data_IF_328927119662
#
_entry.id   IF_328927119662
#
_cell.length_a   1.000
_cell.length_b   1.000
_cell.length_c   1.000
_cell.angle_alpha   90.00
_cell.angle_beta   90.00
_cell.angle_gamma   90.00
#
_symmetry.space_group_name_H-M   'P 1'
#
loop_
_entity.id
_entity.type
_entity.pdbx_description
1 polymer ?
#
# COMPACT_ATOMS: atom_id res chain seq x y z
N UNK A 1 -62.26 16.95 34.21
CA UNK A 1 -60.55 15.53 34.00
C UNK A 1 -59.87 15.29 32.41
N UNK A 2 -59.81 15.95 31.08
CA UNK A 2 -59.65 16.06 29.75
C UNK A 2 -58.73 16.65 29.47
N UNK A 3 -58.19 18.01 30.19
CA UNK A 3 -57.26 18.88 29.57
C UNK A 3 -55.74 18.76 30.19
N UNK A 4 -55.73 18.08 31.31
CA UNK A 4 -54.52 17.57 32.27
C UNK A 4 -53.77 16.30 30.73
N UNK A 5 -54.64 16.04 30.14
CA UNK A 5 -54.19 14.77 29.89
C UNK A 5 -53.19 15.15 28.04
N UNK A 6 -53.82 16.25 27.51
CA UNK A 6 -53.23 16.71 26.39
C UNK A 6 -52.28 17.82 26.61
N UNK A 7 -51.56 17.80 27.82
CA UNK A 7 -50.58 18.72 28.06
C UNK A 7 -48.99 17.83 28.45
N UNK A 8 -49.44 16.39 28.75
CA UNK A 8 -48.76 15.50 28.66
C UNK A 8 -47.51 14.57 27.08
N UNK A 9 -48.52 14.95 26.02
CA UNK A 9 -48.31 14.81 24.62
C UNK A 9 -47.52 15.58 24.11
N UNK A 10 -47.57 17.07 24.03
CA UNK A 10 -46.82 17.84 23.62
C UNK A 10 -45.12 18.09 24.02
N UNK A 11 -45.05 17.39 25.50
CA UNK A 11 -43.66 17.50 25.58
C UNK A 11 -42.84 16.26 25.01
N UNK A 12 -43.39 15.42 24.32
CA UNK A 12 -42.47 14.17 23.97
C UNK A 12 -42.10 13.81 22.58
N UNK A 13 -42.47 15.44 21.59
CA UNK A 13 -41.72 15.74 20.00
C UNK A 13 -40.66 16.85 20.13
N UNK A 14 -40.73 17.15 21.48
CA UNK A 14 -39.61 18.50 21.65
C UNK A 14 -37.75 17.74 22.00
N UNK A 15 -37.76 16.19 22.02
CA UNK A 15 -36.31 15.56 22.43
C UNK A 15 -35.81 14.79 21.82
N UNK A 16 -35.80 15.29 20.21
CA UNK A 16 -35.03 14.36 19.38
C UNK A 16 -33.88 14.90 18.56
N UNK A 17 -34.07 16.68 18.86
CA UNK A 17 -33.04 17.70 17.98
C UNK A 17 -31.42 17.04 18.32
N UNK A 18 -31.36 16.05 19.01
CA UNK A 18 -29.24 16.13 19.39
C UNK A 18 -29.24 15.11 19.40
N UNK A 19 -29.54 14.17 19.01
CA UNK A 19 -28.80 13.16 18.22
C UNK A 19 -27.45 13.60 17.19
N UNK A 20 -26.41 14.15 17.78
CA UNK A 20 -25.47 14.36 17.04
C UNK A 20 -24.88 12.80 16.69
N UNK A 21 -24.78 12.68 15.59
CA UNK A 21 -24.43 11.32 15.14
C UNK A 21 -22.75 12.18 15.36
N UNK A 22 -22.03 12.21 15.73
CA UNK A 22 -20.65 12.05 15.73
C UNK A 22 -19.92 11.25 14.98
N UNK A 23 -19.72 11.53 13.64
CA UNK A 23 -19.15 10.88 12.24
C UNK A 23 -18.03 10.68 12.54
N UNK A 24 -17.45 10.17 13.51
CA UNK A 24 -15.92 9.67 13.32
C UNK A 24 -15.30 9.95 12.11
N UNK A 25 -14.62 10.91 12.29
CA UNK A 25 -14.09 11.23 11.00
C UNK A 25 -13.02 10.25 10.84
N UNK A 26 -12.86 8.91 10.11
CA UNK A 26 -11.78 8.02 10.49
C UNK A 26 -10.50 8.67 9.45
N UNK A 27 -10.31 9.04 9.15
CA UNK A 27 -8.72 9.47 8.65
C UNK A 27 -8.49 8.46 7.84
N UNK A 28 -9.10 7.16 7.78
CA UNK A 28 -8.90 6.08 7.26
C UNK A 28 -8.52 6.19 5.28
N UNK A 29 -7.32 7.03 5.66
CA UNK A 29 -6.75 6.98 4.24
C UNK A 29 -5.83 5.55 4.33
N UNK A 30 -6.34 4.54 4.48
CA UNK A 30 -5.72 3.44 4.67
C UNK A 30 -5.35 3.08 3.30
N UNK A 31 -3.91 3.57 2.68
CA UNK A 31 -3.55 3.50 1.52
C UNK A 31 -3.14 1.93 1.53
N UNK A 32 -4.36 1.29 0.34
CA UNK A 32 -4.32 -0.46 -0.06
C UNK A 32 -2.42 -0.34 0.22
N UNK A 33 -2.10 -1.25 0.62
CA UNK A 33 -0.70 -1.67 0.41
C UNK A 33 -0.30 -2.71 -0.59
N UNK A 34 -0.25 -2.08 -1.71
CA UNK A 34 -0.44 -2.93 -3.02
C UNK A 34 0.48 -4.08 -3.20
N UNK A 35 1.90 -3.50 -2.19
CA UNK A 35 2.72 -4.46 -2.21
C UNK A 35 1.93 -5.65 -1.54
N UNK A 36 1.77 -5.70 -0.18
CA UNK A 36 0.64 -6.98 0.62
C UNK A 36 -0.12 -7.54 0.04
N UNK A 37 -1.30 -6.99 -1.00
CA UNK A 37 -2.20 -7.89 -1.56
C UNK A 37 -1.39 -8.81 -2.65
N UNK A 38 -0.53 -7.86 -3.54
CA UNK A 38 0.26 -8.57 -4.51
C UNK A 38 0.78 -9.92 -4.12
N UNK A 39 1.49 -9.82 -3.24
CA UNK A 39 2.21 -10.62 -2.84
C UNK A 39 1.44 -11.66 -2.13
N UNK A 40 0.27 -11.77 -1.48
CA UNK A 40 -0.87 -12.63 -1.00
C UNK A 40 -1.34 -13.17 -2.60
N UNK A 41 -1.91 -12.87 -3.89
CA UNK A 41 -1.70 -13.31 -4.51
C UNK A 41 -0.80 -13.87 -5.32
N UNK A 42 0.69 -13.80 -5.24
CA UNK A 42 1.71 -14.66 -5.81
C UNK A 42 1.88 -15.38 -4.71
N UNK A 43 1.78 -15.39 -3.35
CA UNK A 43 2.04 -16.84 -2.81
C UNK A 43 0.67 -17.67 -2.93
N UNK A 44 -0.78 -17.57 -3.04
CA UNK A 44 -1.29 -18.75 -3.90
C UNK A 44 -1.42 -18.96 -4.91
N UNK A 45 -0.50 -18.79 -5.51
CA UNK A 45 -0.14 -19.34 -6.83
C UNK A 45 -0.90 -18.99 -8.30
N UNK A 46 -0.82 -17.43 -7.78
CA UNK A 46 -1.80 -16.74 -8.99
C UNK A 46 -0.89 -15.31 -10.16
N UNK A 47 0.42 -15.57 -9.40
CA UNK A 47 1.45 -14.79 -9.50
C UNK A 47 1.10 -14.68 -11.60
N UNK A 48 1.16 -13.21 -11.88
CA UNK A 48 1.26 -13.22 -13.48
C UNK A 48 2.32 -11.96 -14.00
N UNK A 49 2.49 -11.58 -15.43
CA UNK A 49 3.36 -10.64 -15.47
C UNK A 49 2.96 -9.15 -15.14
N UNK A 50 1.67 -9.17 -15.14
CA UNK A 50 1.06 -7.82 -14.17
C UNK A 50 1.26 -7.81 -13.31
N UNK A 51 1.11 -8.61 -12.33
CA UNK A 51 1.20 -8.58 -10.53
C UNK A 51 2.92 -8.35 -10.35
N UNK A 52 3.70 -9.00 -11.07
CA UNK A 52 5.01 -9.19 -10.89
C UNK A 52 5.76 -7.32 -10.94
N UNK A 53 5.26 -6.99 -12.46
CA UNK A 53 5.03 -5.50 -12.38
C UNK A 53 4.99 -4.69 -11.31
N UNK A 54 3.74 -4.39 -11.26
CA UNK A 54 3.34 -3.92 -9.63
C UNK A 54 4.08 -4.02 -8.50
N UNK A 55 4.09 -5.02 -8.34
CA UNK A 55 5.03 -5.35 -7.29
C UNK A 55 6.15 -4.66 -7.67
N UNK A 56 6.69 -5.17 -8.51
CA UNK A 56 8.28 -4.25 -9.16
C UNK A 56 8.87 -2.76 -8.86
N UNK A 57 7.41 -2.29 -9.12
CA UNK A 57 7.21 -0.92 -9.30
C UNK A 57 6.83 -0.23 -7.68
N UNK A 58 6.02 -0.80 -6.98
CA UNK A 58 5.62 -0.60 -5.50
C UNK A 58 6.93 -0.80 -4.68
N UNK A 59 7.72 -1.69 -4.91
CA UNK A 59 9.30 -1.72 -4.22
C UNK A 59 10.06 -0.80 -4.89
N UNK A 60 10.27 -0.38 -5.99
CA UNK A 60 10.89 0.85 -5.93
C UNK A 60 10.48 2.07 -5.47
N UNK A 61 9.29 2.50 -5.91
CA UNK A 61 8.96 3.62 -5.05
C UNK A 61 9.06 3.82 -3.47
N UNK A 62 9.02 2.58 -2.65
CA UNK A 62 9.25 1.84 -1.53
C UNK A 62 10.48 2.69 -1.01
N UNK A 63 11.54 2.24 -2.10
CA UNK A 63 12.98 2.25 -1.93
C UNK A 63 13.42 1.18 -1.45
N UNK A 64 12.84 0.16 -1.30
CA UNK A 64 13.14 -1.29 -1.34
C UNK A 64 13.61 -2.30 -2.80
N UNK A 65 15.24 -1.69 -3.17
CA UNK A 65 15.57 -1.38 -4.32
C UNK A 65 16.17 -3.10 -5.20
N UNK A 66 16.58 -4.01 -3.34
CA UNK A 66 16.17 -5.08 -3.95
C UNK A 66 15.64 -6.04 -3.94
N UNK A 67 14.01 -5.69 -3.15
CA UNK A 67 13.26 -6.47 -3.85
C UNK A 67 12.25 -6.30 -5.24
N UNK A 68 12.95 -4.99 -5.51
CA UNK A 68 12.28 -3.86 -6.70
C UNK A 68 12.78 -5.06 -7.96
N UNK A 69 13.99 -5.38 -7.84
CA UNK A 69 14.94 -6.41 -8.31
C UNK A 69 14.94 -7.44 -8.51
N UNK A 70 14.21 -8.14 -7.80
CA UNK A 70 13.69 -10.07 -8.00
C UNK A 70 12.54 -9.58 -8.37
N UNK A 71 11.15 -8.38 -7.98
CA UNK A 71 10.30 -8.69 -8.67
C UNK A 71 10.81 -8.56 -10.39
N UNK A 72 11.36 -7.72 -10.40
CA UNK A 72 11.65 -7.03 -12.52
C UNK A 72 12.29 -8.23 -12.90
N UNK A 73 13.08 -9.06 -11.84
CA UNK A 73 13.66 -10.35 -13.07
C UNK A 73 12.46 -11.55 -13.16
N UNK A 74 11.67 -11.71 -12.09
CA UNK A 74 10.53 -12.53 -12.66
C UNK A 74 9.55 -11.94 -13.51
N UNK A 75 9.42 -10.60 -13.54
CA UNK A 75 8.75 -9.85 -14.90
C UNK A 75 9.08 -10.35 -15.80
N UNK A 76 10.70 -9.99 -16.27
CA UNK A 76 11.34 -9.66 -17.34
C UNK A 76 11.22 -11.50 -17.62
N UNK A 77 11.35 -12.56 -16.73
CA UNK A 77 11.83 -13.92 -17.38
C UNK A 77 10.35 -14.40 -17.85
N UNK A 78 9.41 -13.60 -17.75
CA UNK A 78 7.88 -13.94 -18.53
C UNK A 78 7.41 -13.30 -19.64
N UNK A 79 7.72 -12.06 -19.81
CA UNK A 79 7.45 -11.14 -20.78
C UNK A 79 8.45 -9.91 -20.96
N UNK A 80 8.75 -9.92 -22.36
CA UNK A 80 9.43 -9.17 -23.14
C UNK A 80 9.08 -7.59 -22.27
N UNK A 81 9.67 -6.63 -22.35
CA UNK A 81 9.02 -5.29 -22.11
C UNK A 81 9.69 -3.83 -23.24
N UNK A 82 9.27 -3.27 -23.45
CA UNK A 82 9.70 -2.32 -24.05
C UNK A 82 9.51 -0.79 -23.50
N UNK A 83 8.58 -0.86 -22.74
CA UNK A 83 8.12 0.36 -21.46
C UNK A 83 9.81 0.94 -20.86
N UNK A 84 10.20 2.36 -21.41
CA UNK A 84 11.17 2.75 -21.26
C UNK A 84 11.34 2.78 -19.80
N UNK A 85 10.02 3.40 -18.95
CA UNK A 85 10.05 3.83 -17.61
C UNK A 85 10.32 2.02 -17.05
N UNK A 86 9.76 1.35 -17.18
CA UNK A 86 9.87 0.24 -16.46
C UNK A 86 11.59 -0.24 -16.43
N UNK A 87 12.09 -0.04 -17.65
CA UNK A 87 13.67 -0.30 -18.01
C UNK A 87 14.32 0.76 -17.04
N UNK A 88 14.01 1.66 -17.06
CA UNK A 88 14.67 2.78 -16.05
C UNK A 88 14.57 2.12 -14.90
N UNK A 89 13.14 2.11 -13.82
CA UNK A 89 12.93 1.81 -12.52
C UNK A 89 14.19 0.20 -12.76
N UNK A 90 14.06 -0.23 -13.11
CA UNK A 90 14.47 -1.96 -12.65
C UNK A 90 16.53 -1.33 -12.90
N UNK A 91 16.77 -0.35 -13.95
CA UNK A 91 18.59 -0.28 -14.22
C UNK A 91 18.76 0.49 -12.79
N UNK A 92 17.65 1.44 -12.59
CA UNK A 92 18.29 2.39 -10.77
C UNK A 92 18.53 1.56 -10.00
N UNK A 93 16.68 0.32 -9.68
CA UNK A 93 16.72 -0.93 -8.72
C UNK A 93 18.68 -0.95 -8.77
N UNK A 94 18.65 -1.92 -9.96
CA UNK A 94 20.22 -2.72 -9.85
C UNK A 94 21.35 -1.70 -9.51
N UNK A 95 21.42 -0.01 -9.75
CA UNK A 95 22.72 0.32 -9.47
C UNK A 95 22.56 0.86 -7.67
N UNK A 96 21.50 1.15 -7.61
CA UNK A 96 21.01 1.24 -5.52
C UNK A 96 21.64 0.16 -5.37
N UNK A 97 21.43 -1.52 -5.54
CA UNK A 97 21.76 -2.40 -4.64
C UNK A 97 23.11 -2.80 -5.21
N UNK A 98 23.72 -2.76 -6.41
CA UNK A 98 25.14 -2.71 -6.19
C UNK A 98 26.36 -1.94 -5.70
N UNK A 99 25.72 -0.40 -5.37
CA UNK A 99 25.60 0.45 -4.73
C UNK A 99 26.03 0.25 -2.96
N UNK A 100 25.13 -0.31 -2.75
CA UNK A 100 24.85 -0.52 -1.26
C UNK A 100 25.77 -2.10 -0.80
N UNK A 101 25.96 -2.95 -1.76
CA UNK A 101 26.78 -3.93 -1.69
C UNK A 101 28.53 -3.65 -1.70
N UNK A 102 28.83 -2.48 -2.07
CA UNK A 102 30.07 -2.22 -2.57
C UNK A 102 30.57 -1.52 -0.81
N UNK A 103 29.27 -0.77 -0.52
CA UNK A 103 29.71 0.08 0.91
C UNK A 103 29.80 -1.20 1.74
N UNK A 104 29.02 -2.14 2.03
CA UNK A 104 29.17 -3.30 2.95
C UNK A 104 30.01 -3.88 2.80
N UNK A 105 31.10 -4.34 1.93
CA UNK A 105 32.26 -4.34 1.25
C UNK A 105 33.05 -4.07 1.74
N UNK A 106 33.44 -2.82 1.90
CA UNK A 106 34.53 -2.19 2.47
C UNK A 106 34.28 -1.73 3.97
N UNK A 107 33.12 -1.32 4.86
CA UNK A 107 33.02 -1.32 5.70
C UNK A 107 33.31 -2.66 6.86
N UNK A 108 33.61 -3.90 5.64
CA UNK A 108 33.60 -5.58 6.26
C UNK A 108 34.86 -5.22 6.46
N UNK A 109 35.94 -5.00 5.42
CA UNK A 109 37.22 -4.57 5.31
C UNK A 109 37.76 -3.74 6.42
N UNK A 110 37.26 -2.54 6.48
CA UNK A 110 37.72 -1.57 7.78
C UNK A 110 37.79 -2.53 9.17
N UNK A 111 36.32 -3.28 9.50
CA UNK A 111 36.98 -4.26 11.17
C UNK A 111 37.89 -5.44 11.13
N UNK A 112 38.32 -5.77 9.92
CA UNK A 112 39.35 -6.93 9.95
C UNK A 112 41.29 -6.35 10.01
#
# INVERSE_FOLDING_TARGET
MIIKQNLLVFLLFAGISTFSFSQSKTNDNKQIDVVRVYEQVVRDGYGTPFIYERLATAYYFKGEYDKAVSWFQKFYSEKSNTDPTLAYQYTQSLKAVAYANSNKSESANLLK
#
